data_IF_062523294353
#
_entry.id   IF_062523294353
#
_cell.length_a   1.000
_cell.length_b   1.000
_cell.length_c   1.000
_cell.angle_alpha   90.00
_cell.angle_beta   90.00
_cell.angle_gamma   90.00
#
_symmetry.space_group_name_H-M   'P 1'
#
loop_
_entity.id
_entity.type
_entity.pdbx_description
1 polymer ?
#
# COMPACT_ATOMS: atom_id res chain seq x y z
N UNK A 1 20.54 -59.11 1.95
CA UNK A 1 19.85 -57.71 1.73
C UNK A 1 19.94 -57.24 3.29
N UNK A 2 20.31 -56.58 3.69
CA UNK A 2 21.12 -55.94 4.99
C UNK A 2 20.26 -54.92 5.83
N UNK A 3 19.07 -54.93 6.60
CA UNK A 3 17.88 -54.37 7.06
C UNK A 3 18.41 -53.21 8.01
N UNK A 4 19.71 -53.09 8.45
CA UNK A 4 20.29 -52.15 8.98
C UNK A 4 20.58 -50.92 7.71
N UNK A 5 20.45 -51.18 7.00
CA UNK A 5 21.53 -50.23 5.64
C UNK A 5 20.41 -49.32 5.02
N UNK A 6 18.99 -49.74 5.19
CA UNK A 6 18.02 -49.49 4.74
C UNK A 6 17.61 -48.60 5.94
N UNK A 7 17.60 -48.58 6.91
CA UNK A 7 17.22 -47.34 7.99
C UNK A 7 17.88 -46.58 7.96
N UNK A 8 19.24 -46.75 7.68
CA UNK A 8 19.87 -44.99 7.34
C UNK A 8 19.89 -44.70 6.22
N UNK A 9 19.82 -44.94 5.11
CA UNK A 9 19.11 -44.48 3.67
C UNK A 9 18.28 -43.84 4.00
N UNK A 10 17.16 -44.47 4.73
CA UNK A 10 15.69 -43.87 4.75
C UNK A 10 15.42 -42.16 5.47
N UNK A 11 16.77 -42.39 6.80
CA UNK A 11 16.62 -41.61 7.68
C UNK A 11 17.52 -40.70 6.78
N UNK A 12 18.48 -40.70 6.08
CA UNK A 12 19.07 -39.83 5.31
C UNK A 12 17.92 -38.58 4.23
N UNK A 13 17.44 -39.88 3.98
CA UNK A 13 16.16 -38.94 2.80
C UNK A 13 15.43 -38.20 3.40
N UNK A 14 15.05 -38.48 4.98
CA UNK A 14 14.15 -37.53 5.43
C UNK A 14 15.11 -36.44 5.83
N UNK A 15 15.90 -36.42 6.05
CA UNK A 15 16.86 -35.35 6.66
C UNK A 15 17.03 -34.67 5.68
N UNK A 16 17.63 -35.18 4.02
CA UNK A 16 17.44 -34.30 2.95
C UNK A 16 16.19 -33.79 2.50
N UNK A 17 14.66 -33.99 2.55
CA UNK A 17 13.62 -33.55 2.35
C UNK A 17 13.70 -32.47 3.18
N UNK A 18 13.79 -32.94 4.59
CA UNK A 18 13.94 -31.54 5.70
C UNK A 18 14.44 -30.22 5.36
N UNK A 19 15.84 -30.56 4.83
CA UNK A 19 16.86 -29.27 4.41
C UNK A 19 15.98 -28.82 3.13
N UNK A 20 15.46 -29.39 2.63
CA UNK A 20 14.97 -28.79 0.88
C UNK A 20 13.55 -28.04 1.62
N UNK A 21 12.84 -28.74 2.53
CA UNK A 21 11.92 -27.91 2.69
C UNK A 21 12.18 -26.22 3.68
N UNK A 22 13.47 -26.36 4.63
CA UNK A 22 13.73 -25.29 5.60
C UNK A 22 14.63 -24.42 3.87
N UNK A 23 15.20 -24.60 3.48
CA UNK A 23 15.68 -23.57 1.85
C UNK A 23 14.26 -23.45 1.48
N UNK A 24 13.42 -23.75 0.78
CA UNK A 24 12.04 -23.36 -0.20
C UNK A 24 11.53 -22.67 1.26
N UNK A 25 11.24 -22.45 2.81
CA UNK A 25 10.43 -21.68 3.64
C UNK A 25 11.94 -20.52 3.65
N UNK A 26 13.33 -20.94 3.71
CA UNK A 26 14.01 -19.66 3.57
C UNK A 26 13.95 -18.50 3.11
N UNK A 27 13.56 -18.67 1.67
CA UNK A 27 13.59 -18.36 -0.06
C UNK A 27 12.33 -17.72 0.58
N UNK A 28 11.24 -18.02 0.64
CA UNK A 28 9.91 -17.62 0.48
C UNK A 28 9.56 -17.01 1.78
N UNK A 29 10.00 -17.02 2.66
CA UNK A 29 9.68 -16.31 4.01
C UNK A 29 10.02 -14.62 3.60
N UNK A 30 11.05 -14.04 3.29
CA UNK A 30 11.39 -12.29 3.11
C UNK A 30 9.36 -11.90 2.32
N UNK A 31 9.07 -13.15 1.46
CA UNK A 31 8.16 -12.81 0.70
C UNK A 31 6.80 -12.49 0.94
N UNK A 32 6.94 -13.79 2.54
CA UNK A 32 5.96 -13.77 3.25
C UNK A 32 5.55 -12.23 3.82
N UNK A 33 6.87 -12.12 4.72
CA UNK A 33 7.20 -10.88 5.38
C UNK A 33 6.64 -9.60 4.58
N UNK A 34 7.26 -9.04 3.76
CA UNK A 34 7.28 -8.40 2.81
C UNK A 34 5.46 -7.72 2.31
N UNK A 35 4.84 -9.11 2.09
CA UNK A 35 3.72 -9.19 1.59
C UNK A 35 2.91 -8.33 2.68
N UNK A 36 3.08 -8.86 4.44
CA UNK A 36 2.61 -8.89 5.42
C UNK A 36 2.61 -7.07 5.71
N UNK A 37 3.91 -6.87 5.84
CA UNK A 37 4.09 -5.48 6.11
C UNK A 37 3.78 -4.57 4.92
N UNK A 38 3.66 -4.52 3.82
CA UNK A 38 2.99 -3.98 2.46
C UNK A 38 1.11 -3.62 3.20
N UNK A 39 0.66 -5.15 3.34
CA UNK A 39 -0.71 -5.27 3.63
C UNK A 39 -1.12 -4.68 4.87
N UNK A 40 -0.29 -4.38 5.63
CA UNK A 40 -0.65 -3.22 6.76
C UNK A 40 -0.39 -2.21 6.56
N UNK A 41 0.81 -1.72 5.94
CA UNK A 41 0.93 -0.42 5.55
C UNK A 41 -0.24 0.25 4.70
N UNK A 42 -0.80 -0.71 4.17
CA UNK A 42 -2.34 -0.18 3.17
C UNK A 42 -3.41 0.45 4.03
N UNK A 43 -3.57 -0.61 4.97
CA UNK A 43 -4.33 -0.79 6.27
C UNK A 43 -4.29 0.94 7.13
N UNK A 44 -3.20 0.80 7.26
CA UNK A 44 -2.70 2.05 7.91
C UNK A 44 -2.84 3.42 7.49
N UNK A 45 -2.86 3.01 6.24
CA UNK A 45 -2.81 4.53 5.54
C UNK A 45 -4.51 4.95 5.50
N UNK A 46 -5.11 3.60 5.58
CA UNK A 46 -6.21 3.82 4.60
C UNK A 46 -7.36 4.17 5.87
N UNK A 47 -6.90 3.56 7.01
CA UNK A 47 -7.48 3.81 8.58
C UNK A 47 -6.59 5.29 8.88
N UNK A 48 -5.72 5.92 8.71
CA UNK A 48 -5.07 7.15 9.48
C UNK A 48 -5.79 8.00 8.08
N UNK A 49 -6.02 8.20 7.09
CA UNK A 49 -6.52 9.21 6.59
C UNK A 49 -8.17 9.27 6.97
N UNK A 50 -8.78 7.82 6.74
CA UNK A 50 -10.52 8.19 7.39
C UNK A 50 -10.51 9.00 8.81
N UNK A 51 -9.51 8.10 9.78
CA UNK A 51 -9.57 8.24 11.17
C UNK A 51 -9.27 10.14 11.35
N UNK A 52 -8.73 10.53 10.80
CA UNK A 52 -7.91 11.88 10.02
C UNK A 52 -9.57 12.91 9.92
N UNK A 53 -10.26 12.18 8.96
CA UNK A 53 -10.81 13.29 7.95
C UNK A 53 -12.47 12.84 9.18
N UNK A 54 -12.48 11.81 9.83
CA UNK A 54 -13.51 12.09 11.03
C UNK A 54 -13.11 12.86 12.33
N UNK A 55 -12.04 12.95 12.34
CA UNK A 55 -11.05 14.32 13.19
C UNK A 55 -11.90 15.42 12.84
N UNK A 56 -11.53 15.21 11.35
CA UNK A 56 -11.85 16.93 11.33
C UNK A 56 -12.88 17.29 10.67
N UNK A 57 -13.66 16.70 10.73
CA UNK A 57 -15.38 17.08 10.20
C UNK A 57 -15.98 17.20 11.65
N UNK A 58 -15.30 16.33 12.56
CA UNK A 58 -15.87 16.32 13.91
C UNK A 58 -15.23 18.06 14.43
N UNK A 59 -14.12 18.12 14.04
CA UNK A 59 -13.48 19.60 14.63
C UNK A 59 -14.23 21.28 13.94
N UNK A 60 -14.61 20.63 12.59
CA UNK A 60 -15.28 21.65 12.12
C UNK A 60 -16.25 22.13 13.06
N UNK A 61 -17.20 20.99 12.75
CA UNK A 61 -19.00 20.93 13.71
C UNK A 61 -18.66 21.94 15.56
N UNK A 62 -17.46 21.68 15.96
CA UNK A 62 -17.44 21.58 17.30
C UNK A 62 -16.69 23.32 17.20
N UNK A 63 -16.11 23.94 16.26
CA UNK A 63 -14.97 24.90 16.32
C UNK A 63 -15.95 26.36 15.86
N UNK A 64 -16.80 25.92 14.64
CA UNK A 64 -18.34 26.77 14.15
C UNK A 64 -17.90 28.49 13.91
N UNK A 65 -16.67 28.88 15.05
CA UNK A 65 -15.88 30.77 14.89
C UNK A 65 -14.71 30.32 14.53
N UNK A 66 -14.60 29.69 14.54
CA UNK A 66 -12.45 29.75 14.30
C UNK A 66 -12.68 30.34 12.52
N UNK A 67 -11.28 30.98 12.44
CA UNK A 67 -11.07 31.29 10.87
C UNK A 67 -10.46 29.75 10.35
N UNK A 68 -11.16 29.80 8.77
CA UNK A 68 -11.02 28.46 8.44
C UNK A 68 -9.65 28.16 8.45
N UNK A 69 -9.00 29.36 7.48
CA UNK A 69 -7.74 29.13 7.06
C UNK A 69 -6.53 28.59 7.99
N UNK A 70 -7.10 28.90 9.65
CA UNK A 70 -6.18 28.71 10.86
C UNK A 70 -6.32 27.12 11.07
N UNK A 71 -7.69 26.28 11.33
CA UNK A 71 -8.03 25.40 11.38
C UNK A 71 -7.59 24.37 10.43
N UNK A 72 -7.28 24.80 8.94
CA UNK A 72 -7.16 23.80 8.11
C UNK A 72 -5.34 23.90 8.21
N UNK A 73 -4.64 24.87 8.58
CA UNK A 73 -3.67 24.78 8.58
C UNK A 73 -2.92 24.04 9.73
N UNK A 74 -3.82 23.63 11.23
CA UNK A 74 -3.63 23.34 12.51
C UNK A 74 -3.76 21.46 12.06
N UNK A 75 -5.36 21.50 11.44
CA UNK A 75 -5.29 19.99 10.92
C UNK A 75 -4.37 19.32 9.68
N UNK A 76 -3.24 19.90 9.32
CA UNK A 76 -2.70 19.85 8.36
C UNK A 76 -1.38 19.32 8.69
N UNK A 77 -1.24 20.55 9.66
CA UNK A 77 0.17 20.40 10.58
C UNK A 77 -0.08 18.95 12.03
N UNK A 78 -0.96 19.11 12.15
CA UNK A 78 -0.58 17.84 13.23
C UNK A 78 -1.21 16.45 12.30
N UNK A 79 -1.52 16.20 11.15
CA UNK A 79 -1.87 15.19 10.22
C UNK A 79 -0.72 14.54 9.64
N UNK A 80 0.02 15.74 9.42
CA UNK A 80 1.64 15.46 9.14
C UNK A 80 2.25 15.02 9.82
N UNK A 81 2.39 15.78 11.87
CA UNK A 81 3.24 14.80 12.42
C UNK A 81 2.39 13.77 12.85
N UNK A 82 1.49 13.16 13.10
CA UNK A 82 1.13 12.04 13.13
C UNK A 82 1.75 11.19 12.65
N UNK A 83 1.56 11.00 10.74
CA UNK A 83 1.66 10.67 9.68
C UNK A 83 3.82 10.35 9.75
N UNK A 84 3.97 11.24 9.89
CA UNK A 84 5.79 10.94 10.46
C UNK A 84 5.86 10.06 11.86
N UNK A 85 4.94 10.21 12.87
CA UNK A 85 4.64 9.64 13.88
C UNK A 85 4.63 7.95 13.55
N UNK A 86 3.59 7.99 12.52
CA UNK A 86 3.20 6.24 12.57
C UNK A 86 4.42 5.81 11.61
N UNK A 87 4.98 6.53 10.41
CA UNK A 87 6.17 6.44 9.68
C UNK A 87 7.37 5.28 10.05
N UNK A 88 7.89 6.50 11.32
CA UNK A 88 8.76 6.42 12.41
C UNK A 88 8.54 5.50 12.89
N UNK A 89 7.81 4.88 13.94
CA UNK A 89 7.12 3.93 14.71
C UNK A 89 6.92 2.60 14.30
N UNK A 90 6.29 2.68 13.30
CA UNK A 90 5.63 1.33 12.95
C UNK A 90 6.00 0.97 11.48
N UNK A 91 6.44 1.91 10.52
CA UNK A 91 7.13 1.30 9.23
C UNK A 91 8.62 0.90 8.69
N UNK A 92 9.03 2.13 9.66
CA UNK A 92 10.85 1.52 9.89
C UNK A 92 11.44 0.75 10.64
N UNK A 93 10.73 -0.03 11.55
CA UNK A 93 11.21 -0.88 12.33
C UNK A 93 10.66 -2.51 11.50
N UNK A 94 9.60 -2.11 11.24
CA UNK A 94 8.91 -2.89 10.10
C UNK A 94 9.62 -3.46 8.70
N UNK A 95 10.38 -2.45 8.33
CA UNK A 95 11.40 -2.45 7.28
C UNK A 95 12.62 -3.06 7.65
N UNK A 96 12.95 -2.81 9.00
CA UNK A 96 14.38 -3.09 9.16
C UNK A 96 14.64 -4.62 9.28
N UNK A 97 13.45 -5.12 10.36
CA UNK A 97 13.52 -6.29 10.66
C UNK A 97 14.01 -7.48 9.66
N UNK A 98 14.26 -7.47 8.28
CA UNK A 98 14.98 -8.53 7.47
C UNK A 98 15.41 -7.53 6.73
N UNK A 99 16.98 -7.85 6.07
CA UNK A 99 17.95 -7.18 5.50
C UNK A 99 17.75 -7.81 4.16
N UNK A 100 16.38 -7.36 3.42
CA UNK A 100 16.70 -7.37 1.74
C UNK A 100 17.91 -7.18 1.65
N UNK A 101 19.17 -7.85 0.77
CA UNK A 101 19.67 -7.26 0.06
C UNK A 101 19.31 -6.23 -0.91
N UNK A 102 18.56 -5.42 -0.38
CA UNK A 102 18.29 -4.12 -1.58
C UNK A 102 19.39 -3.96 -2.34
N UNK A 103 19.40 -4.93 -3.39
CA UNK A 103 20.37 -4.64 -4.43
C UNK A 103 20.17 -3.01 -4.97
N UNK A 104 21.12 -2.28 -4.09
CA UNK A 104 21.14 -0.29 -5.07
C UNK A 104 20.64 -0.17 -6.46
N UNK A 105 19.87 -1.07 -6.97
CA UNK A 105 19.69 -0.92 -8.50
C UNK A 105 18.82 0.37 -8.42
N UNK A 106 19.11 1.19 -9.55
CA UNK A 106 18.45 2.33 -9.64
C UNK A 106 16.26 1.89 -9.92
N UNK A 107 16.00 0.97 -9.79
CA UNK A 107 14.48 0.47 -9.50
C UNK A 107 14.03 0.85 -8.46
N UNK A 108 14.73 0.85 -6.99
CA UNK A 108 14.20 0.59 -6.02
C UNK A 108 13.94 2.08 -5.66
N UNK A 109 14.33 3.02 -6.18
CA UNK A 109 14.25 4.64 -5.59
C UNK A 109 12.97 5.35 -6.46
N UNK A 110 13.33 4.99 -8.49
CA UNK A 110 12.30 5.47 -8.89
C UNK A 110 10.72 5.50 -7.86
N UNK A 111 9.69 4.91 -7.66
CA UNK A 111 8.63 4.75 -7.15
C UNK A 111 8.62 6.17 -5.78
N UNK A 112 9.70 6.19 -5.32
CA UNK A 112 9.50 7.14 -4.10
C UNK A 112 9.61 8.60 -4.86
N UNK A 113 10.52 8.24 -6.09
CA UNK A 113 10.78 10.16 -6.72
C UNK A 113 9.31 10.03 -7.32
N UNK A 114 8.51 9.20 -8.05
CA UNK A 114 7.26 9.49 -9.06
C UNK A 114 6.29 9.83 -7.51
N UNK A 115 6.14 9.16 -6.34
CA UNK A 115 5.12 9.69 -5.66
C UNK A 115 5.50 10.96 -5.30
N UNK A 116 6.60 11.23 -4.89
CA UNK A 116 7.19 12.52 -4.78
C UNK A 116 6.68 13.45 -5.70
N UNK A 117 6.62 13.47 -6.84
CA UNK A 117 6.03 14.54 -7.34
C UNK A 117 4.53 14.51 -7.75
N UNK A 118 3.81 13.09 -7.90
CA UNK A 118 2.71 12.86 -7.35
C UNK A 118 2.05 13.62 -6.36
N UNK A 119 2.38 13.39 -5.01
CA UNK A 119 2.34 14.49 -3.89
C UNK A 119 2.12 16.04 -3.98
N UNK A 120 3.62 16.19 -4.55
CA UNK A 120 3.51 18.13 -4.92
C UNK A 120 2.28 18.35 -6.22
N UNK A 121 2.23 17.37 -6.99
CA UNK A 121 1.06 17.60 -7.95
C UNK A 121 -0.38 17.77 -7.43
N UNK A 122 -0.87 16.94 -5.99
CA UNK A 122 -1.88 16.70 -5.33
C UNK A 122 -2.14 18.42 -4.37
N UNK A 123 -0.90 18.64 -4.00
CA UNK A 123 -0.68 20.33 -3.28
C UNK A 123 -1.02 21.16 -4.21
N UNK A 124 0.05 21.21 -5.61
CA UNK A 124 -0.74 22.42 -6.61
C UNK A 124 -1.86 22.18 -7.07
N UNK A 125 -2.40 20.93 -7.40
CA UNK A 125 -4.23 20.66 -8.02
C UNK A 125 -4.91 21.48 -6.80
N UNK A 126 -4.64 21.05 -5.22
CA UNK A 126 -5.42 21.74 -4.53
C UNK A 126 -5.51 23.22 -4.31
N UNK A 127 -4.32 23.71 -4.25
CA UNK A 127 -3.89 25.15 -4.37
C UNK A 127 -4.81 25.75 -5.31
N UNK A 128 -4.75 25.38 -6.62
CA UNK A 128 -5.74 25.93 -7.50
C UNK A 128 -6.92 26.16 -8.23
N UNK A 129 -7.61 24.67 -7.52
CA UNK A 129 -8.63 24.25 -7.69
C UNK A 129 -9.43 25.17 -6.54
N UNK A 130 -8.85 25.33 -5.26
CA UNK A 130 -9.95 26.10 -4.01
C UNK A 130 -9.65 27.56 -4.05
N UNK A 131 -8.49 27.97 -4.58
CA UNK A 131 -7.72 29.83 -4.92
C UNK A 131 -9.15 29.75 -6.14
N UNK A 132 -9.69 29.54 -7.17
CA UNK A 132 -9.86 29.91 -7.99
C UNK A 132 -11.86 29.15 -8.40
N UNK A 133 -12.18 28.70 -6.80
CA UNK A 133 -13.28 28.74 -6.51
C UNK A 133 -14.01 27.45 -7.39
N UNK A 134 -13.39 26.55 -7.96
CA UNK A 134 -13.58 25.08 -8.90
C UNK A 134 -13.63 23.99 -8.02
N UNK A 135 -13.67 23.92 -6.82
CA UNK A 135 -12.81 22.99 -5.78
C UNK A 135 -13.77 21.96 -5.79
N UNK A 136 -15.18 21.73 -6.63
CA UNK A 136 -15.48 20.33 -7.13
C UNK A 136 -14.65 19.30 -8.29
N UNK A 137 -13.99 20.43 -9.30
CA UNK A 137 -12.96 19.54 -9.47
C UNK A 137 -11.26 19.07 -8.89
N UNK A 138 -10.85 19.58 -7.67
CA UNK A 138 -10.38 18.80 -6.80
C UNK A 138 -10.24 17.00 -6.93
N UNK A 139 -11.54 16.42 -6.61
CA UNK A 139 -11.87 15.34 -6.36
C UNK A 139 -11.46 14.14 -7.52
N UNK A 140 -11.94 14.92 -8.86
CA UNK A 140 -11.74 14.06 -10.22
C UNK A 140 -10.32 14.45 -10.60
N UNK A 141 -9.92 14.94 -10.35
CA UNK A 141 -8.39 16.12 -10.15
C UNK A 141 -6.86 14.60 -9.34
N UNK A 142 -7.58 14.75 -8.49
CA UNK A 142 -7.07 13.63 -7.35
C UNK A 142 -7.30 12.24 -7.90
N UNK A 143 -8.06 11.84 -8.41
CA UNK A 143 -8.75 10.50 -9.20
C UNK A 143 -7.59 9.73 -10.04
N UNK A 144 -7.37 10.84 -11.02
CA UNK A 144 -6.26 10.84 -11.82
C UNK A 144 -5.17 10.60 -11.47
N UNK A 145 -4.63 11.44 -10.58
CA UNK A 145 -3.15 11.23 -10.10
C UNK A 145 -2.84 9.77 -9.86
N UNK A 146 -3.87 9.34 -8.53
CA UNK A 146 -4.00 8.29 -7.71
C UNK A 146 -3.72 7.25 -8.87
N UNK A 147 -4.54 7.17 -10.20
CA UNK A 147 -4.57 6.12 -10.94
C UNK A 147 -3.33 6.17 -11.73
N UNK A 148 -2.33 7.53 -11.91
CA UNK A 148 -1.20 7.62 -11.97
C UNK A 148 -0.16 6.90 -11.47
N UNK A 149 -0.35 7.26 -10.29
CA UNK A 149 0.55 6.29 -9.26
C UNK A 149 0.62 4.73 -8.93
N UNK A 150 -0.25 4.63 -8.45
CA UNK A 150 -0.54 3.18 -8.95
C UNK A 150 -0.44 2.37 -10.02
N UNK A 151 -0.47 2.69 -11.03
CA UNK A 151 -0.34 2.73 -12.40
C UNK A 151 1.53 2.35 -12.91
N UNK A 152 2.06 3.39 -12.34
CA UNK A 152 3.62 3.84 -12.32
C UNK A 152 4.06 2.16 -11.62
N UNK A 153 3.21 2.50 -10.27
CA UNK A 153 3.75 1.13 -9.22
C UNK A 153 3.91 -0.10 -9.82
N UNK A 154 2.96 -0.28 -11.19
CA UNK A 154 2.94 -1.60 -12.19
C UNK A 154 3.89 -1.74 -12.76
N UNK A 155 4.16 -0.78 -13.71
CA UNK A 155 4.84 -0.57 -14.42
C UNK A 155 6.81 -0.67 -14.15
N UNK A 156 6.69 0.07 -12.83
CA UNK A 156 8.11 -0.35 -12.13
C UNK A 156 7.98 -2.14 -11.90
N UNK A 157 7.11 -2.20 -10.67
CA UNK A 157 7.33 -3.54 -10.16
C UNK A 157 7.58 -4.44 -11.07
N UNK A 158 7.04 -4.37 -12.92
CA UNK A 158 7.14 -5.24 -13.51
C UNK A 158 9.32 -5.17 -14.40
N UNK A 159 9.42 -4.31 -14.17
CA UNK A 159 10.90 -4.09 -14.58
C UNK A 159 11.92 -5.07 -13.63
N UNK A 160 11.70 -5.06 -11.98
CA UNK A 160 12.62 -5.45 -11.37
C UNK A 160 12.31 -7.34 -11.59
N UNK A 161 13.21 -7.85 -11.15
CA UNK A 161 13.64 -9.18 -11.27
C UNK A 161 12.96 -9.61 -9.54
N UNK A 162 12.46 -10.30 -9.08
CA UNK A 162 12.41 -10.32 -7.44
C UNK A 162 11.04 -9.41 -7.16
N UNK A 163 10.28 -8.31 -7.91
CA UNK A 163 9.24 -7.63 -7.39
C UNK A 163 8.12 -7.81 -8.48
N UNK A 164 7.88 -8.99 -8.59
CA UNK A 164 6.82 -9.43 -9.45
C UNK A 164 5.41 -9.52 -8.77
N UNK A 165 5.70 -9.52 -6.96
CA UNK A 165 4.87 -9.46 -5.87
C UNK A 165 4.23 -9.09 -5.71
N UNK A 166 3.37 -7.91 -6.19
CA UNK A 166 2.52 -7.09 -6.01
C UNK A 166 1.99 -6.13 -7.35
N UNK A 167 2.29 -6.54 -8.35
CA UNK A 167 2.36 -5.98 -10.04
C UNK A 167 0.49 -6.14 -10.21
N UNK A 168 -0.14 -7.14 -9.67
CA UNK A 168 -1.58 -6.95 -10.62
C UNK A 168 -2.59 -6.57 -10.13
N UNK A 169 -2.10 -6.03 -8.44
CA UNK A 169 -3.16 -5.68 -7.59
C UNK A 169 -3.30 -4.31 -7.52
N UNK A 170 -1.99 -3.74 -7.98
CA UNK A 170 -1.43 -2.28 -8.52
C UNK A 170 -2.37 -1.76 -9.94
N UNK A 171 -2.27 -2.53 -10.71
CA UNK A 171 -3.27 -2.75 -12.10
C UNK A 171 -4.71 -2.85 -12.16
N UNK A 172 -5.00 -4.13 -11.15
CA UNK A 172 -6.61 -3.72 -11.20
C UNK A 172 -7.24 -2.72 -10.34
N UNK A 173 -6.19 -2.28 -9.32
CA UNK A 173 -6.78 -1.08 -8.76
C UNK A 173 -6.69 0.38 -9.25
N UNK A 174 -5.90 0.66 -10.20
CA UNK A 174 -5.63 1.49 -11.08
C UNK A 174 -6.44 1.66 -12.17
N UNK A 175 -6.58 0.79 -12.73
CA UNK A 175 -7.95 0.78 -13.57
C UNK A 175 -9.61 0.90 -12.88
N UNK A 176 -9.74 0.36 -11.88
CA UNK A 176 -10.60 0.97 -11.00
C UNK A 176 -11.02 2.01 -10.45
N UNK A 177 -9.55 2.70 -10.23
CA UNK A 177 -9.68 4.34 -10.10
C UNK A 177 -10.00 4.83 -11.44
N UNK A 178 -9.41 4.64 -12.53
CA UNK A 178 -9.43 5.25 -14.03
C UNK A 178 -10.76 5.15 -14.18
N UNK A 179 -12.19 3.51 -14.03
CA UNK A 179 -12.79 3.63 -14.49
C UNK A 179 -14.34 4.77 -13.82
N UNK A 180 -13.65 4.68 -12.38
CA UNK A 180 -14.44 5.54 -11.68
C UNK A 180 -14.21 7.33 -11.78
N UNK A 181 -13.34 7.90 -12.37
CA UNK A 181 -13.52 9.19 -13.25
C UNK A 181 -14.17 9.65 -13.58
N UNK A 182 -14.87 8.47 -14.71
CA UNK A 182 -16.09 8.95 -15.30
C UNK A 182 -17.36 8.97 -15.40
N UNK A 183 -17.43 8.44 -14.01
CA UNK A 183 -19.14 8.51 -13.04
C UNK A 183 -18.73 9.94 -12.47
N UNK A 184 -17.63 10.20 -11.66
CA UNK A 184 -16.81 11.52 -11.02
C UNK A 184 -17.36 12.39 -11.82
N UNK A 185 -16.71 12.86 -12.98
CA UNK A 185 -17.19 13.85 -14.53
C UNK A 185 -18.92 14.37 -14.52
N UNK A 186 -19.39 12.77 -14.62
CA UNK A 186 -21.05 13.06 -14.57
C UNK A 186 -21.27 13.63 -13.68
N UNK A 187 -21.55 13.22 -12.33
CA UNK A 187 -21.71 13.31 -11.08
C UNK A 187 -21.10 13.96 -10.01
N UNK A 188 -20.68 15.05 -10.38
CA UNK A 188 -19.64 16.29 -9.64
C UNK A 188 -20.23 16.07 -8.21
N UNK A 189 -21.33 16.25 -7.79
CA UNK A 189 -21.78 16.14 -6.64
C UNK A 189 -21.64 14.63 -5.87
N UNK A 190 -21.57 13.63 -6.23
CA UNK A 190 -20.97 12.47 -5.58
C UNK A 190 -19.33 11.91 -5.67
N UNK A 191 -18.63 12.91 -6.18
CA UNK A 191 -17.20 12.90 -6.66
C UNK A 191 -16.62 12.02 -5.45
N UNK A 192 -16.91 13.03 -3.92
CA UNK A 192 -16.30 12.63 -2.82
C UNK A 192 -17.03 11.29 -2.53
N UNK A 193 -18.24 10.42 -2.58
CA UNK A 193 -18.42 9.16 -2.29
C UNK A 193 -17.82 8.47 -3.16
N UNK A 194 -18.05 8.81 -4.45
CA UNK A 194 -17.22 7.51 -5.19
C UNK A 194 -15.96 7.24 -5.05
N UNK A 195 -14.75 8.54 -4.61
CA UNK A 195 -13.47 8.51 -4.29
C UNK A 195 -13.23 7.77 -2.84
N UNK A 196 -13.98 7.80 -1.75
CA UNK A 196 -14.39 6.96 -0.17
C UNK A 196 -14.57 5.69 -0.63
N UNK A 197 -15.70 5.11 -1.69
CA UNK A 197 -16.09 4.24 -1.97
C UNK A 197 -15.06 3.38 -2.59
N UNK A 198 -14.45 4.00 -4.04
CA UNK A 198 -13.34 3.16 -4.96
C UNK A 198 -11.78 3.33 -4.04
N UNK A 199 -11.37 4.23 -3.63
CA UNK A 199 -10.02 4.43 -2.89
C UNK A 199 -10.04 3.96 -1.69
N UNK A 200 -10.46 4.37 -0.86
CA UNK A 200 -10.30 3.87 0.49
C UNK A 200 -10.67 2.91 0.87
N UNK A 201 -12.16 2.41 -0.08
CA UNK A 201 -12.35 1.00 -0.25
C UNK A 201 -11.57 -0.10 -0.69
N UNK A 202 -11.03 0.37 -1.95
CA UNK A 202 -9.98 -0.62 -2.61
C UNK A 202 -9.05 -0.96 -1.76
N UNK A 203 -7.95 0.39 -1.29
CA UNK A 203 -7.01 0.49 -0.20
C UNK A 203 -7.04 -0.44 0.39
N UNK A 204 -8.34 -0.43 1.50
CA UNK A 204 -8.84 -1.72 2.30
C UNK A 204 -8.38 -3.10 1.77
N UNK A 205 -9.16 -3.15 0.73
CA UNK A 205 -9.32 -4.55 0.14
C UNK A 205 -8.28 -4.90 -0.24
N UNK A 206 -7.24 -4.64 -0.89
CA UNK A 206 -6.09 -5.10 -1.06
C UNK A 206 -5.30 -5.18 -0.26
N UNK A 207 -5.17 -4.01 0.88
CA UNK A 207 -4.43 -4.41 2.24
C UNK A 207 -4.89 -5.72 2.63
N UNK A 208 -6.07 -5.92 3.09
CA UNK A 208 -6.52 -7.23 3.69
C UNK A 208 -6.56 -8.92 2.61
N UNK A 209 -6.77 -8.45 1.18
CA UNK A 209 -6.35 -9.40 0.42
C UNK A 209 -4.67 -10.00 0.81
N UNK A 210 -3.53 -9.00 0.75
CA UNK A 210 -2.47 -9.12 1.02
C UNK A 210 -1.77 -9.59 2.09
N UNK A 211 -2.94 -9.82 2.83
CA UNK A 211 -2.99 -10.04 4.41
C UNK A 211 -2.87 -11.71 4.17
N UNK A 212 -4.29 -12.22 3.54
CA UNK A 212 -4.99 -13.92 3.59
C UNK A 212 -3.65 -14.11 2.69
N UNK A 213 -3.27 -14.01 1.13
CA UNK A 213 -2.53 -14.06 0.21
C UNK A 213 -1.21 -14.58 0.90
N UNK A 214 -0.31 -13.81 2.05
CA UNK A 214 0.58 -13.84 2.59
C UNK A 214 0.67 -15.19 3.65
N UNK A 215 -0.48 -15.74 4.18
CA UNK A 215 -0.71 -16.79 4.81
C UNK A 215 -0.89 -18.30 4.04
N UNK A 216 -1.11 -17.50 2.55
CA UNK A 216 -1.65 -19.17 1.31
C UNK A 216 -0.04 -19.19 1.07
N UNK A 217 1.02 -18.59 1.09
CA UNK A 217 2.35 -18.72 0.76
C UNK A 217 2.94 -19.57 1.62
N UNK A 218 2.95 -19.38 2.58
CA UNK A 218 3.61 -20.18 3.71
C UNK A 218 3.10 -21.33 3.59
N UNK A 219 1.19 -21.67 3.37
CA UNK A 219 1.09 -22.98 3.22
C UNK A 219 1.53 -23.45 2.33
N UNK A 220 1.56 -22.97 1.03
CA UNK A 220 2.11 -23.56 0.06
C UNK A 220 3.45 -24.40 -0.09
N UNK A 221 4.35 -23.51 0.66
CA UNK A 221 5.68 -23.67 0.93
C UNK A 221 6.08 -24.88 1.38
N UNK A 222 4.91 -24.99 3.07
CA UNK A 222 5.15 -26.77 3.68
C UNK A 222 4.28 -27.36 3.17
N UNK A 223 4.01 -27.66 1.73
CA UNK A 223 3.29 -28.45 1.06
C UNK A 223 1.62 -28.95 1.25
N UNK A 224 1.10 -27.83 1.94
CA UNK A 224 -0.18 -28.11 2.53
C UNK A 224 -1.25 -26.89 1.75
N UNK A 225 -0.49 -26.68 0.70
CA UNK A 225 -1.90 -25.99 -0.04
C UNK A 225 -2.24 -26.71 -1.69
#
# INVERSE_FOLDING_TARGET
>A
MNPEKNGIDDEMIEKAKQLLLLTDLVDKYPLVVARRVSGLVYLIIAGGISFATLIYMSLQDIVGLGDPFLVNLAFVGISLFFSWLVAFRLVLPLTQSYPQVTSLDEGGKAPFVIWGILATCIVILSFITFSTGIGYLFVPGLQLIMGTGFLSNYVLGRRSEGMDFFTREHLYFALAVFLSFIPMIMFLELAYVILIVVDMGGIYIIGIYMLITAERLLLESKGQG
#
